data_IF_583796931082
#
_entry.id   IF_583796931082
#
_cell.length_a   1.000
_cell.length_b   1.000
_cell.length_c   1.000
_cell.angle_alpha   90.00
_cell.angle_beta   90.00
_cell.angle_gamma   90.00
#
_symmetry.space_group_name_H-M   'P 1'
#
loop_
_entity.id
_entity.type
_entity.pdbx_description
1 polymer ?
#
# COMPACT_ATOMS: atom_id res chain seq x y z
N UNK A 1 -27.49 14.62 5.74
CA UNK A 1 -27.85 13.16 5.96
C UNK A 1 -28.64 12.89 3.91
N UNK A 2 -28.49 12.20 3.48
CA UNK A 2 -28.45 12.06 2.03
C UNK A 2 -29.91 12.27 1.83
N UNK A 3 -30.36 12.66 1.28
CA UNK A 3 -31.84 12.62 0.38
C UNK A 3 -32.17 11.61 0.12
N UNK A 4 -33.54 11.03 -0.58
CA UNK A 4 -33.75 10.26 -1.00
C UNK A 4 -33.54 8.81 -2.07
N UNK A 5 -33.05 8.01 -2.09
CA UNK A 5 -32.12 6.94 -2.65
C UNK A 5 -30.51 7.71 -2.89
N UNK A 6 -30.30 7.38 -4.02
CA UNK A 6 -29.18 8.10 -4.62
C UNK A 6 -28.57 9.39 -4.91
N UNK A 7 -29.65 10.15 -4.92
CA UNK A 7 -29.35 11.37 -5.72
C UNK A 7 -28.80 12.23 -4.55
N UNK A 8 -27.79 13.03 -4.70
CA UNK A 8 -27.16 13.87 -3.89
C UNK A 8 -28.06 15.09 -3.75
N UNK A 9 -28.24 15.77 -2.49
CA UNK A 9 -29.00 16.90 -2.08
C UNK A 9 -28.29 18.03 -2.28
N UNK A 10 -28.77 19.01 -3.33
CA UNK A 10 -28.07 20.24 -3.47
C UNK A 10 -27.33 21.17 -2.30
N UNK A 11 -28.47 21.28 -1.20
CA UNK A 11 -27.97 21.60 0.14
C UNK A 11 -27.36 20.61 1.25
N UNK A 12 -26.23 19.48 0.54
CA UNK A 12 -25.87 19.02 1.45
C UNK A 12 -24.78 19.80 2.26
N UNK A 13 -24.77 19.36 3.54
CA UNK A 13 -23.62 19.78 4.67
C UNK A 13 -22.90 18.61 5.00
N UNK A 14 -21.47 18.65 4.67
CA UNK A 14 -20.15 16.95 5.04
C UNK A 14 -20.18 17.59 6.66
N UNK A 15 -20.15 16.25 6.96
CA UNK A 15 -19.83 15.84 8.35
C UNK A 15 -18.82 15.44 8.73
N UNK A 16 -17.98 15.85 9.32
CA UNK A 16 -16.66 15.92 10.05
C UNK A 16 -16.53 15.03 11.27
N UNK A 17 -15.97 13.85 11.14
CA UNK A 17 -15.65 13.30 12.15
C UNK A 17 -14.26 13.14 12.73
N UNK A 18 -13.81 13.62 13.67
CA UNK A 18 -12.26 13.23 14.31
C UNK A 18 -12.05 12.51 15.56
N UNK A 19 -11.35 11.38 15.80
CA UNK A 19 -11.41 10.33 16.21
C UNK A 19 -10.21 9.91 16.59
N UNK A 20 -9.49 9.90 17.70
CA UNK A 20 -8.21 9.91 18.32
C UNK A 20 -7.90 8.24 18.91
N UNK A 21 -6.96 7.72 18.84
CA UNK A 21 -6.74 6.15 19.13
C UNK A 21 -5.11 5.87 18.93
N UNK A 22 -4.74 5.00 20.26
CA UNK A 22 -3.37 4.85 20.61
C UNK A 22 -2.66 4.33 19.02
N UNK A 23 -1.41 4.86 18.68
CA UNK A 23 -0.79 3.87 17.92
C UNK A 23 -0.81 2.27 18.14
N UNK A 24 -1.53 1.79 16.51
CA UNK A 24 -1.20 0.71 16.74
C UNK A 24 0.55 -0.11 16.92
N UNK A 25 0.68 -1.58 17.50
CA UNK A 25 1.85 -1.60 18.08
C UNK A 25 1.88 -2.82 17.30
N UNK A 26 2.79 -3.33 16.80
CA UNK A 26 3.83 -4.19 15.90
C UNK A 26 5.09 -4.89 16.47
N UNK A 27 5.18 -6.09 16.17
CA UNK A 27 6.27 -6.85 16.06
C UNK A 27 7.57 -5.93 15.77
N UNK A 28 8.78 -5.90 16.49
CA UNK A 28 9.97 -4.83 16.05
C UNK A 28 10.27 -6.29 14.99
N UNK A 29 10.40 -7.38 14.91
CA UNK A 29 10.61 -8.37 13.87
C UNK A 29 10.20 -7.83 12.21
N UNK A 30 9.39 -6.89 12.31
CA UNK A 30 8.65 -6.71 10.97
C UNK A 30 9.52 -5.25 10.19
N UNK A 31 9.83 -5.10 10.90
CA UNK A 31 10.66 -3.48 10.79
C UNK A 31 12.00 -4.34 10.51
N UNK A 32 12.78 -5.31 11.50
CA UNK A 32 14.04 -5.84 11.33
C UNK A 32 14.46 -6.93 10.23
N UNK A 33 13.12 -7.73 10.31
CA UNK A 33 13.38 -9.00 9.34
C UNK A 33 12.21 -8.66 8.31
N UNK A 34 11.46 -7.95 8.10
CA UNK A 34 10.34 -8.11 7.44
C UNK A 34 9.20 -8.74 7.41
N UNK A 35 8.05 -8.79 6.72
CA UNK A 35 6.72 -9.49 6.94
C UNK A 35 6.92 -10.59 5.84
N UNK A 36 5.77 -11.51 6.17
CA UNK A 36 5.32 -12.50 5.65
C UNK A 36 3.64 -12.12 5.18
N UNK A 37 3.93 -12.18 3.66
CA UNK A 37 2.27 -11.70 3.21
C UNK A 37 1.82 -12.52 2.30
N UNK A 38 0.74 -12.30 1.66
CA UNK A 38 0.07 -14.07 0.86
C UNK A 38 -0.92 -13.19 -0.57
N UNK A 39 -1.29 -14.17 -1.23
CA UNK A 39 -2.10 -13.17 -2.03
C UNK A 39 -3.67 -13.35 -1.39
N UNK A 40 -3.77 -12.53 -2.05
CA UNK A 40 -5.76 -12.44 -1.75
C UNK A 40 -6.08 -13.32 -3.03
N UNK A 41 -7.24 -13.74 -2.92
CA UNK A 41 -8.20 -14.51 -4.00
C UNK A 41 -9.28 -13.30 -4.56
N UNK A 42 -9.54 -12.13 -3.02
CA UNK A 42 -10.36 -11.37 -3.98
C UNK A 42 -9.69 -10.64 -4.76
N UNK A 43 -10.61 -9.94 -5.98
CA UNK A 43 -9.92 -9.01 -7.12
C UNK A 43 -10.54 -7.76 -6.83
N UNK A 44 -9.75 -6.83 -7.28
CA UNK A 44 -10.74 -5.01 -6.97
C UNK A 44 -11.01 -4.69 -8.32
N UNK A 45 -12.45 -4.53 -7.97
CA UNK A 45 -13.13 -3.96 -9.02
C UNK A 45 -12.59 -2.93 -9.69
N UNK A 46 -12.60 -2.67 -11.12
CA UNK A 46 -11.99 -1.15 -11.74
C UNK A 46 -13.12 0.04 -12.13
N UNK A 47 -12.75 1.02 -11.52
CA UNK A 47 -13.78 2.21 -11.40
C UNK A 47 -12.57 3.09 -11.22
N UNK A 48 -12.50 3.86 -12.67
CA UNK A 48 -11.91 5.13 -12.20
C UNK A 48 -12.21 5.90 -11.57
N UNK A 49 -13.54 6.47 -11.56
CA UNK A 49 -13.99 7.48 -10.90
C UNK A 49 -13.95 7.16 -9.44
N UNK A 50 -13.37 6.23 -8.80
CA UNK A 50 -13.22 5.86 -7.55
C UNK A 50 -12.00 5.60 -6.79
N UNK A 51 -10.61 5.27 -8.63
CA UNK A 51 -9.94 4.74 -8.24
C UNK A 51 -8.79 6.19 -7.71
N UNK A 52 -7.90 5.63 -6.69
CA UNK A 52 -7.07 6.57 -6.21
C UNK A 52 -7.57 7.08 -4.67
N UNK A 53 -8.85 7.45 -4.94
CA UNK A 53 -9.32 8.15 -3.46
C UNK A 53 -9.46 6.87 -2.28
N UNK A 54 -9.03 7.83 -1.25
CA UNK A 54 -9.68 7.08 0.31
C UNK A 54 -10.60 7.10 0.83
N UNK A 55 -11.87 6.59 -0.32
CA UNK A 55 -13.58 7.02 0.26
C UNK A 55 -13.68 5.50 1.39
N UNK A 56 -14.97 5.98 1.34
CA UNK A 56 -15.21 4.65 2.73
C UNK A 56 -15.99 3.26 2.19
N UNK A 57 -16.40 3.51 0.79
CA UNK A 57 -16.56 1.60 0.33
C UNK A 57 -15.34 1.23 0.49
N UNK A 58 -15.15 0.64 1.66
CA UNK A 58 -14.33 -0.33 1.72
C UNK A 58 -14.27 -1.75 2.09
N UNK A 59 -15.54 -2.55 1.52
CA UNK A 59 -16.29 -3.29 2.05
C UNK A 59 -15.55 -4.76 1.00
N UNK A 60 -14.78 -4.49 0.19
CA UNK A 60 -13.72 -5.15 -1.04
C UNK A 60 -12.25 -5.53 0.11
N UNK A 61 -11.99 -4.39 0.53
CA UNK A 61 -10.89 -4.44 1.81
C UNK A 61 -10.92 -5.18 2.76
N UNK A 62 -12.21 -5.36 3.22
CA UNK A 62 -13.24 -5.82 4.46
C UNK A 62 -12.78 -7.40 4.49
N UNK A 63 -13.66 -7.82 2.91
CA UNK A 63 -13.42 -9.31 2.19
C UNK A 63 -11.55 -9.59 2.22
N UNK A 64 -11.17 -9.01 1.76
CA UNK A 64 -10.01 -9.63 1.35
C UNK A 64 -9.20 -9.77 2.52
N UNK A 65 -9.30 -9.10 3.74
CA UNK A 65 -8.38 -8.97 5.16
C UNK A 65 -9.16 -10.34 5.29
N UNK A 66 -10.56 -10.23 5.51
CA UNK A 66 -10.92 -11.57 6.02
C UNK A 66 -10.25 -13.10 5.60
N UNK A 67 -9.40 -13.31 4.91
CA UNK A 67 -9.32 -14.41 3.98
C UNK A 67 -8.27 -14.89 4.65
N UNK A 68 -7.67 -14.74 5.73
CA UNK A 68 -6.79 -15.33 6.33
C UNK A 68 -7.44 -14.60 8.01
N UNK A 69 -6.38 -15.68 9.05
CA UNK A 69 -6.62 -15.80 10.63
C UNK A 69 -5.04 -15.95 10.85
N UNK A 70 -4.44 -16.19 10.21
CA UNK A 70 -3.17 -16.85 10.44
C UNK A 70 -2.04 -15.42 10.49
N UNK A 71 -2.02 -15.44 12.26
CA UNK A 71 -0.89 -14.66 12.73
C UNK A 71 0.17 -14.25 12.21
N UNK A 72 0.67 -15.31 11.57
CA UNK A 72 1.90 -14.98 10.71
C UNK A 72 2.08 -14.47 9.64
N UNK A 73 0.73 -14.02 9.12
CA UNK A 73 0.45 -12.82 8.25
C UNK A 73 0.16 -11.98 8.35
N UNK A 74 1.16 -10.64 7.98
CA UNK A 74 0.74 -8.94 8.17
C UNK A 74 -0.19 -8.49 7.15
N UNK A 75 0.06 -8.88 6.05
CA UNK A 75 -0.34 -8.44 4.90
C UNK A 75 -1.22 -9.35 4.07
N UNK A 76 -1.95 -9.13 3.18
CA UNK A 76 -2.33 -9.07 1.94
C UNK A 76 -2.63 -8.73 1.02
N UNK A 77 -1.82 -8.87 -0.42
CA UNK A 77 -1.36 -8.40 -1.72
C UNK A 77 -2.70 -8.62 -2.45
N UNK A 78 -3.51 -7.40 -2.84
CA UNK A 78 -4.64 -7.55 -3.61
C UNK A 78 -4.12 -7.30 -5.51
N UNK A 79 -5.14 -7.62 -6.25
CA UNK A 79 -4.88 -8.21 -7.75
C UNK A 79 -6.09 -7.43 -8.00
N UNK A 80 -5.81 -6.25 -9.27
CA UNK A 80 -7.19 -6.26 -10.17
C UNK A 80 -7.27 -7.90 -10.75
N UNK A 81 -8.59 -7.32 -11.82
CA UNK A 81 -9.13 -8.59 -12.40
C UNK A 81 -8.19 -8.54 -14.00
N UNK A 82 -7.35 -8.30 -14.36
CA UNK A 82 -6.14 -8.07 -15.29
C UNK A 82 -5.16 -8.81 -14.77
N UNK A 83 -4.82 -9.38 -13.35
CA UNK A 83 -3.97 -10.05 -12.69
C UNK A 83 -2.61 -9.24 -12.49
N UNK A 84 -2.96 -7.82 -12.27
CA UNK A 84 -1.64 -6.98 -11.97
C UNK A 84 -1.89 -6.16 -10.52
N UNK A 85 -1.37 -6.63 -9.26
CA UNK A 85 -0.87 -6.26 -8.33
C UNK A 85 -1.20 -4.86 -8.05
N UNK A 86 -1.77 -4.40 -7.20
CA UNK A 86 -2.61 -3.44 -6.84
C UNK A 86 -1.45 -2.67 -5.50
N UNK A 87 -1.59 -3.30 -4.19
CA UNK A 87 -1.36 -3.12 -2.86
C UNK A 87 -1.60 -4.05 -2.16
N UNK A 88 -1.41 -3.43 -0.75
CA UNK A 88 -2.09 -4.45 0.53
C UNK A 88 -3.03 -4.03 0.90
N UNK A 89 -3.74 -4.97 1.78
CA UNK A 89 -5.31 -4.43 2.15
C UNK A 89 -5.67 -3.21 2.66
N UNK A 90 -4.47 -2.88 3.55
CA UNK A 90 -4.16 -1.47 4.17
C UNK A 90 -3.26 -0.73 3.74
N UNK A 91 -2.12 -0.93 2.37
CA UNK A 91 -1.01 -0.35 1.85
C UNK A 91 -0.68 -0.26 0.33
N UNK A 92 0.10 0.24 0.29
CA UNK A 92 0.61 0.86 -0.82
C UNK A 92 2.40 -0.55 -1.57
N UNK A 93 2.29 -1.04 -2.48
CA UNK A 93 3.57 -1.50 -3.06
C UNK A 93 4.42 -0.88 -3.61
N UNK A 94 5.74 -0.77 -3.62
CA UNK A 94 6.74 -0.56 -4.43
C UNK A 94 7.41 -1.96 -4.93
N UNK A 95 8.06 -2.01 -6.17
CA UNK A 95 8.76 -3.21 -6.28
C UNK A 95 10.01 -2.67 -6.75
N UNK A 96 11.34 -3.18 -6.32
CA UNK A 96 13.19 -2.59 -6.92
C UNK A 96 13.33 -3.91 -7.66
N UNK A 97 13.80 -3.01 -8.52
CA UNK A 97 13.99 -3.47 -9.97
C UNK A 97 15.47 -2.61 -10.29
N UNK A 98 16.86 -3.60 -10.57
CA UNK A 98 18.43 -2.91 -10.21
C UNK A 98 18.31 -1.79 -9.22
N UNK A 99 18.09 -1.37 -8.34
CA UNK A 99 18.29 -0.38 -7.21
C UNK A 99 17.43 0.84 -7.91
N UNK A 100 16.13 0.21 -9.02
CA UNK A 100 14.87 1.68 -9.22
C UNK A 100 13.77 0.99 -8.48
N UNK A 101 12.80 2.14 -8.48
CA UNK A 101 11.46 1.86 -7.96
C UNK A 101 10.72 1.37 -9.02
N UNK A 102 9.68 0.64 -8.79
CA UNK A 102 8.54 0.58 -9.53
C UNK A 102 7.00 0.18 -8.52
N UNK A 103 6.09 1.69 -8.77
CA UNK A 103 5.19 1.25 -7.51
C UNK A 103 3.73 1.17 -8.87
N UNK A 104 2.91 0.26 -8.36
CA UNK A 104 1.29 0.23 -9.15
C UNK A 104 0.25 1.20 -9.74
N UNK A 105 0.53 1.05 -11.10
CA UNK A 105 -0.63 2.69 -11.81
C UNK A 105 -1.85 2.06 -10.61
N UNK A 106 -2.43 3.10 -10.16
CA UNK A 106 -3.89 3.53 -9.73
C UNK A 106 -4.89 3.98 -10.30
N UNK A 107 -4.52 4.20 -11.31
CA UNK A 107 -5.69 4.93 -12.46
C UNK A 107 -7.10 3.95 -12.43
N UNK A 108 -7.05 2.88 -12.40
CA UNK A 108 -8.36 2.41 -11.97
C UNK A 108 -9.17 1.38 -10.86
N UNK A 109 -8.08 1.51 -9.65
CA UNK A 109 -8.04 0.74 -8.44
C UNK A 109 -7.61 1.04 -7.62
N UNK A 110 -7.41 0.82 -6.01
CA UNK A 110 -6.35 1.27 -5.57
C UNK A 110 -6.85 2.17 -4.44
N UNK A 111 -5.41 2.91 -3.96
CA UNK A 111 -5.57 4.27 -2.97
C UNK A 111 -4.12 5.04 -3.34
N UNK A 112 -4.10 6.23 -3.62
CA UNK A 112 -3.00 6.62 -4.14
C UNK A 112 -2.58 6.91 -2.53
N UNK A 113 -2.04 6.79 -1.66
CA UNK A 113 -1.35 7.06 -0.20
C UNK A 113 -0.91 7.83 -0.09
N UNK A 114 -0.57 8.64 0.65
CA UNK A 114 -0.40 10.10 0.76
C UNK A 114 1.38 9.38 1.35
N UNK A 115 2.15 8.59 2.05
CA UNK A 115 2.90 7.55 2.03
C UNK A 115 3.89 7.49 0.95
N UNK A 116 2.77 6.61 0.01
CA UNK A 116 3.44 6.66 -1.66
C UNK A 116 3.71 7.61 -2.37
N UNK A 117 3.13 8.48 -2.43
CA UNK A 117 3.25 9.70 -2.72
C UNK A 117 4.72 10.52 -2.55
N UNK A 118 5.34 10.42 -1.33
CA UNK A 118 6.20 10.96 -0.49
C UNK A 118 7.01 10.06 -0.87
N UNK A 119 7.09 8.70 -0.86
CA UNK A 119 8.61 7.95 -1.46
C UNK A 119 8.71 8.28 -2.69
N UNK A 120 7.70 8.61 -4.06
CA UNK A 120 7.85 8.58 -4.98
C UNK A 120 8.66 10.36 -4.86
N UNK A 121 8.22 11.05 -4.41
CA UNK A 121 9.18 12.47 -4.04
C UNK A 121 10.80 12.37 -3.64
N UNK A 122 10.89 11.68 -2.73
CA UNK A 122 12.10 11.25 -1.94
C UNK A 122 12.81 10.24 -2.93
N UNK A 123 12.16 9.62 -4.12
CA UNK A 123 13.05 8.48 -4.62
C UNK A 123 13.82 9.71 -5.63
N UNK A 124 12.69 10.90 -6.20
CA UNK A 124 13.15 11.95 -7.20
C UNK A 124 14.40 12.79 -6.57
N UNK A 125 13.96 13.10 -5.33
CA UNK A 125 15.46 13.92 -4.84
C UNK A 125 16.17 13.52 -4.66
N UNK A 126 16.57 11.87 -4.59
CA UNK A 126 17.72 11.40 -4.08
C UNK A 126 18.46 10.58 -5.59
N UNK A 127 17.49 10.96 -6.89
CA UNK A 127 18.07 10.35 -7.81
C UNK A 127 17.70 9.11 -8.15
N UNK A 128 17.01 8.66 -7.84
CA UNK A 128 16.13 7.28 -7.84
C UNK A 128 15.36 7.20 -9.21
N UNK A 129 15.21 6.67 -10.24
CA UNK A 129 13.84 5.97 -10.85
C UNK A 129 12.85 5.95 -9.92
N UNK A 130 11.54 6.04 -10.38
CA UNK A 130 9.79 5.87 -9.57
C UNK A 130 9.77 5.67 -11.22
N UNK A 131 9.01 4.76 -11.67
CA UNK A 131 8.49 4.36 -12.33
C UNK A 131 7.17 3.87 -11.80
N UNK A 132 5.74 4.39 -12.42
CA UNK A 132 4.48 4.28 -12.39
C UNK A 132 4.01 3.30 -13.02
N UNK A 133 3.73 1.87 -13.05
CA UNK A 133 3.55 1.09 -14.75
C UNK A 133 2.70 -0.31 -13.67
N UNK A 134 2.56 -1.06 -14.95
CA UNK A 134 1.61 -2.36 -14.06
C UNK A 134 2.90 -3.63 -13.92
N UNK A 135 2.01 -4.56 -12.62
CA UNK A 135 3.11 -4.99 -12.13
C UNK A 135 2.44 -6.30 -11.71
N UNK A 136 2.67 -7.24 -12.81
CA UNK A 136 2.29 -8.35 -12.49
C UNK A 136 2.95 -9.65 -11.51
N UNK A 137 2.27 -10.99 -11.18
CA UNK A 137 2.87 -11.30 -10.65
C UNK A 137 4.22 -12.08 -10.84
N UNK A 138 4.84 -12.07 -12.16
CA UNK A 138 5.86 -12.64 -12.55
C UNK A 138 7.12 -11.47 -11.95
N UNK A 139 6.74 -10.39 -12.82
CA UNK A 139 7.86 -8.90 -12.50
C UNK A 139 7.76 -8.86 -10.69
N UNK A 140 6.76 -9.10 -10.04
CA UNK A 140 6.63 -9.10 -8.57
C UNK A 140 7.69 -10.16 -7.87
N UNK A 141 7.48 -11.21 -8.27
CA UNK A 141 8.07 -12.50 -7.94
C UNK A 141 9.81 -12.04 -8.58
N UNK A 142 10.26 -11.63 -9.47
CA UNK A 142 11.79 -11.31 -9.87
C UNK A 142 12.22 -10.21 -9.64
N UNK A 143 11.40 -9.45 -8.71
CA UNK A 143 11.94 -8.37 -7.88
C UNK A 143 12.90 -8.45 -7.07
N UNK A 144 13.79 -7.63 -7.02
CA UNK A 144 15.14 -7.29 -5.58
C UNK A 144 14.89 -7.40 -4.12
N UNK A 145 13.16 -7.06 -4.53
CA UNK A 145 12.86 -6.45 -3.24
C UNK A 145 11.26 -5.67 -3.63
N UNK A 146 10.67 -6.39 -2.41
CA UNK A 146 9.07 -5.80 -2.57
C UNK A 146 8.96 -5.15 -1.21
N UNK A 147 8.18 -3.87 -1.24
CA UNK A 147 8.25 -2.87 0.00
C UNK A 147 6.63 -2.39 0.28
N UNK A 148 6.03 -2.47 1.34
CA UNK A 148 4.80 -2.21 1.16
C UNK A 148 5.21 -0.94 2.47
N UNK A 149 3.96 0.35 1.94
CA UNK A 149 4.14 1.43 3.01
C UNK A 149 2.61 1.78 2.89
N UNK A 150 2.38 2.60 4.23
CA UNK A 150 1.24 3.08 4.62
C UNK A 150 1.86 4.48 5.72
N UNK A 151 0.90 5.42 6.06
CA UNK A 151 1.07 6.63 7.16
C UNK A 151 1.55 5.82 8.34
N UNK A 152 1.10 4.90 9.09
CA UNK A 152 1.32 4.19 10.24
C UNK A 152 3.08 3.25 10.48
N UNK A 153 2.82 2.00 9.28
CA UNK A 153 3.84 1.58 9.38
C UNK A 153 5.10 1.86 8.84
N UNK A 154 4.92 3.08 8.21
CA UNK A 154 5.70 3.62 6.98
C UNK A 154 6.10 2.88 5.65
N UNK A 155 7.92 1.64 6.32
CA UNK A 155 7.94 0.94 5.10
C UNK A 155 8.18 -0.41 5.60
N UNK A 156 7.93 -1.60 5.11
CA UNK A 156 7.71 -2.75 5.43
C UNK A 156 8.03 -3.37 4.30
N UNK A 157 9.80 -4.33 4.47
CA UNK A 157 10.16 -5.04 3.41
C UNK A 157 8.89 -6.51 3.13
N UNK A 158 8.64 -6.93 2.20
CA UNK A 158 8.28 -8.61 2.23
C UNK A 158 8.98 -9.24 1.97
N UNK A 159 9.39 -10.10 3.11
CA UNK A 159 10.54 -11.22 3.55
C UNK A 159 9.68 -12.52 2.78
N UNK A 160 8.67 -12.77 2.57
CA UNK A 160 7.80 -13.64 2.12
C UNK A 160 6.32 -13.48 1.48
N UNK A 161 6.39 -14.35 0.22
CA UNK A 161 5.00 -14.42 -0.33
C UNK A 161 4.70 -15.76 -1.00
N UNK A 162 3.73 -16.19 -0.38
CA UNK A 162 3.68 -18.01 -0.84
C UNK A 162 5.01 -18.83 -0.75
N UNK A 163 5.43 -19.70 -1.74
CA UNK A 163 6.94 -19.59 -2.51
C UNK A 163 8.41 -19.18 -2.18
N UNK A 164 8.00 -17.84 -2.58
CA UNK A 164 8.97 -17.13 -2.53
C UNK A 164 9.38 -16.09 -1.55
N UNK A 165 10.88 -16.04 -1.46
CA UNK A 165 11.59 -15.35 -0.34
C UNK A 165 12.56 -14.36 -0.46
N UNK A 166 12.58 -13.15 0.10
CA UNK A 166 13.47 -11.99 -0.20
C UNK A 166 14.20 -12.11 1.08
N UNK A 167 15.53 -12.11 1.16
CA UNK A 167 16.66 -11.70 2.34
C UNK A 167 17.69 -10.53 2.72
N UNK A 168 17.13 -9.42 1.60
CA UNK A 168 18.19 -8.31 1.24
C UNK A 168 17.45 -7.56 1.14
N UNK A 169 17.11 -6.35 2.08
CA UNK A 169 16.50 -5.03 1.96
C UNK A 169 16.85 -3.89 2.21
N UNK A 170 18.48 -3.34 1.43
CA UNK A 170 18.88 -1.60 1.09
C UNK A 170 17.80 -0.74 1.00
N UNK A 171 16.97 -1.08 0.07
CA UNK A 171 16.36 -0.21 -0.80
C UNK A 171 14.93 0.31 0.35
N UNK A 172 14.55 -0.57 1.11
CA UNK A 172 14.01 -0.38 2.35
C UNK A 172 14.19 0.04 3.42
N UNK A 173 15.49 0.14 3.33
CA UNK A 173 16.41 0.61 4.50
C UNK A 173 16.47 1.86 4.17
N UNK A 174 17.00 2.44 3.43
CA UNK A 174 16.46 3.68 2.35
C UNK A 174 15.47 4.70 2.49
N UNK A 175 14.35 3.78 2.14
CA UNK A 175 13.06 3.92 2.39
C UNK A 175 12.67 4.92 3.48
N UNK A 176 12.73 3.81 5.06
CA UNK A 176 12.70 4.48 6.31
C UNK A 176 13.34 5.39 6.70
N UNK A 177 15.23 5.79 6.16
CA UNK A 177 15.16 6.84 5.95
C UNK A 177 14.37 8.37 5.61
N UNK A 178 14.29 8.32 4.38
CA UNK A 178 13.56 9.41 3.81
C UNK A 178 12.21 9.40 4.52
N UNK A 179 11.36 8.47 5.05
CA UNK A 179 10.28 8.89 5.79
C UNK A 179 10.36 9.39 7.51
N UNK A 180 11.36 8.81 7.82
CA UNK A 180 12.06 9.27 9.31
C UNK A 180 12.26 11.02 8.89
N UNK A 181 13.36 11.24 8.24
CA UNK A 181 13.28 12.29 7.69
C UNK A 181 12.29 13.67 7.63
N UNK A 182 10.96 12.96 6.87
CA UNK A 182 9.54 13.90 6.60
C UNK A 182 9.24 13.85 7.84
N UNK A 183 9.26 13.11 8.87
CA UNK A 183 8.34 13.01 10.17
C UNK A 183 9.01 13.71 11.69
N UNK A 184 10.25 14.67 11.19
CA UNK A 184 10.85 15.16 11.86
C UNK A 184 10.31 16.45 11.64
N UNK A 185 9.51 17.24 12.42
CA UNK A 185 9.30 18.63 12.72
C UNK A 185 10.73 19.36 12.07
N UNK A 186 10.37 19.99 11.12
CA UNK A 186 11.52 21.19 10.45
C UNK A 186 11.70 22.21 11.41
N UNK A 187 12.37 22.06 12.65
CA UNK A 187 12.78 23.23 13.71
C UNK A 187 12.55 24.84 13.06
#
# INVERSE_FOLDING_TARGET
SGGRGYDMPRDMRPRRMVVGSPLPQYPAAYQEHGIRARFCTLRLASQPRLAGIKHLNRLENVLARAEWNDAGIAEGLLLDFEGNVIGGTRSNLFVVESGNLVTPDLSRCGVAGVTRDAVIESARSAGIACRIEPVNRERLEAADEVIIVNSLIGAWAVAALEQHTWLNFPMTACMRKWLDALRRPTR
#
